data_IF_642861831323
#
_entry.id   IF_642861831323
#
_cell.length_a   1.000
_cell.length_b   1.000
_cell.length_c   1.000
_cell.angle_alpha   90.00
_cell.angle_beta   90.00
_cell.angle_gamma   90.00
#
_symmetry.space_group_name_H-M   'P 1'
#
loop_
_entity.id
_entity.type
_entity.pdbx_description
1 polymer ?
#
# COMPACT_ATOMS: atom_id res chain seq x y z
N UNK A 1 -43.98 20.16 33.17
CA UNK A 1 -43.36 18.56 32.72
C UNK A 1 -42.31 19.17 32.03
N UNK A 2 -41.18 18.22 32.90
CA UNK A 2 -39.91 17.90 32.33
C UNK A 2 -39.51 17.34 31.24
N UNK A 3 -39.16 17.37 30.07
CA UNK A 3 -38.34 16.78 28.69
C UNK A 3 -37.07 17.42 28.17
N UNK A 4 -36.17 17.03 29.30
CA UNK A 4 -34.99 16.55 28.79
C UNK A 4 -34.56 15.50 27.32
N UNK A 5 -34.42 16.07 26.49
CA UNK A 5 -33.64 15.33 25.31
C UNK A 5 -32.21 15.92 24.71
N UNK A 6 -31.36 15.12 25.36
CA UNK A 6 -29.83 15.15 24.64
C UNK A 6 -29.76 14.82 23.58
N UNK A 7 -29.69 15.41 22.49
CA UNK A 7 -29.40 14.29 21.46
C UNK A 7 -27.82 15.04 21.34
N UNK A 8 -26.55 14.65 21.96
CA UNK A 8 -25.82 14.56 21.51
C UNK A 8 -25.14 13.42 20.60
N UNK A 9 -25.14 13.90 19.15
CA UNK A 9 -24.40 12.49 18.10
C UNK A 9 -23.09 13.46 17.31
N UNK A 10 -22.30 13.23 18.12
CA UNK A 10 -20.95 13.09 17.23
C UNK A 10 -20.57 14.26 16.24
N UNK A 11 -19.45 15.17 16.77
CA UNK A 11 -19.16 15.87 15.47
C UNK A 11 -18.05 14.36 14.66
N UNK A 12 -18.44 14.46 13.56
CA UNK A 12 -17.68 13.92 12.67
C UNK A 12 -16.14 13.90 12.49
N UNK A 13 -15.87 12.80 13.26
CA UNK A 13 -14.48 12.71 13.23
C UNK A 13 -13.58 12.50 11.76
N UNK A 14 -13.35 13.52 11.45
CA UNK A 14 -12.30 13.43 10.74
C UNK A 14 -11.33 12.04 11.54
N UNK A 15 -11.21 10.76 11.03
CA UNK A 15 -10.07 10.37 11.45
C UNK A 15 -9.25 11.00 10.07
N UNK A 16 -8.66 12.23 10.30
CA UNK A 16 -7.06 12.04 10.47
C UNK A 16 -6.86 10.48 10.61
N UNK A 17 -7.07 9.60 9.54
CA UNK A 17 -5.99 8.58 9.41
C UNK A 17 -4.64 9.29 9.38
N UNK A 18 -4.36 9.27 10.80
CA UNK A 18 -2.80 9.71 11.06
C UNK A 18 -2.19 8.14 10.12
N UNK A 19 -1.86 8.07 9.20
CA UNK A 19 -1.33 6.61 8.43
C UNK A 19 -0.27 6.45 9.46
N UNK A 20 -0.32 5.59 10.16
CA UNK A 20 0.64 5.22 10.87
C UNK A 20 2.05 5.18 10.01
N UNK A 21 2.89 6.07 10.89
CA UNK A 21 3.89 6.42 10.46
C UNK A 21 4.87 5.37 9.80
N UNK A 22 4.74 5.55 8.31
CA UNK A 22 5.00 4.11 7.85
C UNK A 22 6.86 3.94 8.03
N UNK A 23 7.19 2.92 7.83
CA UNK A 23 8.93 2.74 8.20
C UNK A 23 9.54 3.77 6.91
N UNK A 24 10.93 3.88 6.96
CA UNK A 24 11.64 4.11 6.47
C UNK A 24 11.29 3.08 4.69
N UNK A 25 11.94 1.76 4.99
CA UNK A 25 11.49 0.60 4.16
C UNK A 25 9.95 0.76 3.86
N UNK A 26 8.95 0.86 4.24
CA UNK A 26 7.55 0.79 3.33
C UNK A 26 7.32 1.97 2.90
N UNK A 27 8.27 3.33 2.87
CA UNK A 27 7.86 4.28 2.33
C UNK A 27 8.48 4.17 1.07
N UNK A 28 9.55 3.55 1.31
CA UNK A 28 10.94 3.41 -0.28
C UNK A 28 10.07 2.67 -0.93
N UNK A 29 9.33 1.26 -0.75
CA UNK A 29 9.12 0.47 -1.48
C UNK A 29 7.47 0.82 -2.12
N UNK A 30 6.58 1.56 -1.04
CA UNK A 30 5.65 2.33 -2.01
C UNK A 30 5.87 3.31 -3.07
N UNK A 31 7.04 4.15 -2.77
CA UNK A 31 7.79 5.02 -3.86
C UNK A 31 7.78 4.39 -5.11
N UNK A 32 9.28 3.23 -4.83
CA UNK A 32 9.21 2.27 -5.88
C UNK A 32 7.99 1.56 -6.55
N UNK A 33 7.31 0.99 -5.85
CA UNK A 33 5.72 0.55 -6.38
C UNK A 33 4.82 1.94 -7.46
N UNK A 34 5.24 3.33 -6.79
CA UNK A 34 4.52 4.33 -7.81
C UNK A 34 5.56 4.78 -9.01
N UNK A 35 6.65 4.57 -8.59
CA UNK A 35 7.37 4.46 -10.25
C UNK A 35 7.46 3.79 -11.01
N UNK A 36 6.94 2.78 -10.94
CA UNK A 36 6.64 1.40 -11.84
C UNK A 36 7.15 0.47 -11.76
N UNK A 37 7.24 0.38 -10.49
CA UNK A 37 8.37 -1.25 -9.90
C UNK A 37 7.12 -2.12 -10.20
N UNK A 38 7.17 -3.49 -10.01
CA UNK A 38 5.94 -4.15 -9.25
C UNK A 38 7.10 -5.02 -7.85
N UNK A 39 6.05 -5.08 -6.40
CA UNK A 39 6.82 -5.90 -5.74
C UNK A 39 6.72 -7.35 -5.91
N UNK A 40 7.73 -8.07 -5.90
CA UNK A 40 7.36 -9.58 -6.16
C UNK A 40 7.92 -10.39 -4.66
N UNK A 41 7.35 -10.82 -4.19
CA UNK A 41 7.85 -11.86 -3.06
C UNK A 41 7.66 -13.68 -3.70
N UNK A 42 8.15 -14.48 -3.36
CA UNK A 42 7.89 -15.84 -2.58
C UNK A 42 6.66 -16.01 -2.02
N UNK A 43 6.33 -17.27 -2.34
CA UNK A 43 4.95 -18.06 -1.90
C UNK A 43 4.51 -17.63 -0.36
N UNK A 44 5.76 -17.77 0.10
CA UNK A 44 5.79 -17.44 1.97
C UNK A 44 5.38 -16.16 2.19
N UNK A 45 5.82 -15.48 1.39
CA UNK A 45 5.98 -13.70 1.22
C UNK A 45 7.39 -13.23 1.72
N UNK A 46 8.59 -14.07 1.70
CA UNK A 46 9.62 -13.78 2.11
C UNK A 46 10.40 -13.59 0.60
N UNK A 47 12.03 -12.97 0.53
CA UNK A 47 12.13 -12.48 -0.39
C UNK A 47 11.37 -11.24 -1.35
N UNK A 48 11.61 -9.79 -0.69
CA UNK A 48 10.82 -8.86 -1.37
C UNK A 48 12.02 -8.63 -2.16
N UNK A 49 11.22 -8.88 -3.50
CA UNK A 49 12.35 -8.30 -4.89
C UNK A 49 11.27 -7.31 -5.59
N UNK A 50 12.07 -5.95 -6.30
CA UNK A 50 11.81 -5.10 -6.40
C UNK A 50 11.87 -5.39 -8.05
N UNK A 51 11.01 -5.36 -9.09
CA UNK A 51 10.81 -5.81 -10.69
C UNK A 51 10.31 -4.43 -11.30
N UNK A 52 11.12 -4.11 -12.36
CA UNK A 52 10.53 -2.88 -12.86
C UNK A 52 10.18 -3.60 -14.48
N UNK A 53 8.73 -2.39 -14.03
CA UNK A 53 7.82 -2.92 -15.23
C UNK A 53 8.30 -2.64 -17.12
N UNK A 54 9.22 -1.85 -16.75
CA UNK A 54 9.46 -1.17 -18.18
C UNK A 54 10.71 -2.42 -18.47
N UNK A 55 11.99 -2.59 -18.17
CA UNK A 55 12.99 -3.13 -18.29
C UNK A 55 13.40 -4.11 -17.61
N UNK A 56 12.46 -4.96 -16.62
CA UNK A 56 12.66 -6.14 -15.97
C UNK A 56 14.07 -6.19 -14.96
N UNK A 57 14.31 -4.91 -14.56
CA UNK A 57 15.28 -4.91 -13.40
C UNK A 57 14.82 -5.47 -12.28
N UNK A 58 15.63 -5.87 -11.84
CA UNK A 58 15.45 -6.79 -10.61
C UNK A 58 16.41 -5.83 -9.73
N UNK A 59 15.67 -5.16 -8.52
CA UNK A 59 16.34 -4.76 -7.12
C UNK A 59 15.60 -4.91 -5.69
N UNK A 60 16.81 -5.84 -5.32
CA UNK A 60 16.71 -6.09 -4.02
C UNK A 60 16.45 -5.36 -2.88
N UNK A 61 15.80 -4.59 -2.08
CA UNK A 61 15.39 -3.92 -1.65
C UNK A 61 16.18 -4.16 -0.04
N UNK A 62 17.36 -3.66 0.14
CA UNK A 62 18.12 -4.10 1.31
C UNK A 62 17.64 -3.96 2.75
N UNK A 63 16.74 -3.03 2.53
CA UNK A 63 16.40 -2.42 3.89
C UNK A 63 14.27 -2.94 3.73
N UNK A 64 14.49 -3.90 2.70
CA UNK A 64 12.38 -4.25 2.94
C UNK A 64 12.74 -5.96 3.17
N UNK A 65 12.14 -6.29 4.15
CA UNK A 65 11.91 -7.77 4.60
C UNK A 65 10.12 -8.11 4.22
N UNK A 66 10.19 -9.16 4.93
CA UNK A 66 9.50 -9.69 4.24
C UNK A 66 8.16 -9.32 5.61
N UNK A 67 8.52 -8.87 6.84
CA UNK A 67 7.86 -7.86 8.00
C UNK A 67 7.18 -6.98 7.54
N UNK A 68 7.68 -6.28 5.96
CA UNK A 68 7.49 -4.85 5.62
C UNK A 68 6.22 -5.39 4.84
N UNK A 69 6.58 -6.54 4.07
CA UNK A 69 5.21 -6.61 3.02
C UNK A 69 4.56 -7.34 3.87
N UNK A 70 4.34 -7.93 4.73
CA UNK A 70 3.43 -8.34 6.00
C UNK A 70 2.62 -6.88 6.26
N UNK A 71 3.17 -6.24 6.85
CA UNK A 71 2.94 -4.61 7.35
C UNK A 71 1.96 -4.40 6.09
N UNK A 72 2.18 -4.05 5.21
CA UNK A 72 1.78 -3.39 3.60
C UNK A 72 0.44 -4.02 3.77
N UNK A 73 0.58 -5.38 3.75
CA UNK A 73 -0.59 -6.25 3.40
C UNK A 73 -1.70 -6.18 3.88
N UNK A 74 -0.90 -6.42 5.51
CA UNK A 74 -2.03 -6.12 6.99
C UNK A 74 -2.96 -4.91 6.99
N UNK A 75 -2.08 -3.67 6.26
CA UNK A 75 -2.56 -2.18 6.36
C UNK A 75 -3.36 -1.93 5.24
N UNK A 76 -3.42 -3.31 4.30
CA UNK A 76 -4.23 -2.87 2.95
C UNK A 76 -3.37 -1.96 2.11
N UNK A 77 -2.23 -1.56 1.97
CA UNK A 77 -1.78 -0.82 1.30
C UNK A 77 -1.36 -1.19 -0.39
N UNK A 78 -1.17 -2.27 -0.28
CA UNK A 78 -0.92 -3.50 -1.27
C UNK A 78 -1.99 -4.46 -1.10
N UNK A 79 -2.19 -5.21 -2.28
CA UNK A 79 -2.49 -6.06 -3.07
C UNK A 79 -1.69 -7.14 -3.92
N UNK A 80 -1.99 -8.58 -3.57
CA UNK A 80 -1.70 -9.74 -4.73
C UNK A 80 -2.18 -9.27 -5.76
N UNK A 81 -1.54 -9.31 -6.93
CA UNK A 81 -2.11 -9.50 -8.48
C UNK A 81 -1.59 -10.71 -8.61
N UNK A 82 -2.36 -10.66 -10.18
CA UNK A 82 -1.78 -11.93 -10.72
C UNK A 82 0.04 -11.68 -11.88
N UNK A 83 0.72 -12.82 -10.43
CA UNK A 83 2.25 -12.54 -10.99
C UNK A 83 2.53 -13.51 -12.16
N UNK A 84 4.06 -13.18 -12.71
CA UNK A 84 4.15 -14.32 -14.27
C UNK A 84 4.53 -15.23 -13.76
N UNK A 85 4.92 -15.75 -12.25
CA UNK A 85 5.70 -16.64 -11.68
C UNK A 85 4.34 -17.51 -10.79
N UNK A 86 4.05 -18.68 -10.62
CA UNK A 86 3.45 -19.72 -9.95
C UNK A 86 3.94 -19.73 -8.54
N UNK A 87 5.00 -19.34 -8.53
CA UNK A 87 5.40 -19.45 -7.26
C UNK A 87 5.78 -18.59 -6.48
N UNK A 88 5.96 -17.49 -7.24
CA UNK A 88 6.06 -15.80 -6.59
C UNK A 88 4.59 -15.03 -6.69
N UNK A 89 4.37 -14.14 -5.56
CA UNK A 89 2.90 -13.21 -5.43
C UNK A 89 3.61 -11.91 -5.86
N UNK A 90 3.09 -11.60 -7.06
CA UNK A 90 3.62 -10.02 -7.39
C UNK A 90 2.52 -9.15 -6.48
N UNK A 91 2.48 -8.18 -5.83
CA UNK A 91 2.25 -7.43 -5.02
C UNK A 91 2.39 -5.97 -6.13
N UNK A 92 1.12 -5.53 -6.01
CA UNK A 92 0.71 -4.18 -6.34
C UNK A 92 0.08 -3.35 -5.31
N UNK A 93 0.25 -2.21 -5.58
CA UNK A 93 -0.53 -0.83 -4.94
C UNK A 93 -1.64 -0.90 -4.76
N UNK A 94 -2.67 -0.80 -3.43
CA UNK A 94 -3.53 -1.20 -3.29
C UNK A 94 -4.12 0.67 -3.93
N UNK A 95 -4.14 1.11 -4.49
CA UNK A 95 -4.54 2.47 -4.73
C UNK A 95 -6.21 2.81 -3.92
N UNK A 96 -5.64 3.24 -2.42
CA UNK A 96 -7.01 3.46 -1.80
C UNK A 96 -7.16 4.83 -1.82
N UNK A 97 -7.67 5.22 -3.28
CA UNK A 97 -8.90 6.03 -3.74
C UNK A 97 -7.85 7.85 -3.37
N UNK A 98 -6.59 8.00 -3.41
CA UNK A 98 -5.98 9.41 -3.92
C UNK A 98 -5.06 9.12 -4.97
N UNK A 99 -5.43 9.01 -5.80
CA UNK A 99 -5.22 10.09 -6.83
C UNK A 99 -5.99 10.41 -7.64
N UNK A 100 -6.67 11.78 -7.43
CA UNK A 100 -7.85 12.67 -8.34
C UNK A 100 -7.18 12.08 -9.62
N UNK A 101 -7.54 11.61 -10.54
CA UNK A 101 -7.72 11.13 -11.95
C UNK A 101 -6.96 12.62 -12.25
N UNK A 102 -5.86 12.71 -13.26
CA UNK A 102 -5.49 13.83 -14.15
C UNK A 102 -6.70 13.96 -14.69
N UNK A 103 -6.85 15.17 -14.46
CA UNK A 103 -8.28 15.92 -15.41
C UNK A 103 -7.47 16.08 -16.58
N UNK A 104 -7.86 15.60 -17.59
CA UNK A 104 -7.91 15.75 -19.22
C UNK A 104 -8.06 17.14 -19.48
N UNK A 105 -7.07 18.11 -19.49
CA UNK A 105 -7.42 19.48 -19.86
C UNK A 105 -6.64 19.34 -21.00
N UNK A 106 -6.55 20.23 -22.37
CA UNK A 106 -7.59 20.46 -23.07
C UNK A 106 -7.54 20.22 -24.34
#
# INVERSE_FOLDING_TARGET
>A
MLNFATSSRMPKKKVNTVLPKLTDSERGLLSQLEEGYHLETDSLGNDPVLRRLKDNEVLRPADANASTVKALRQRGLIRPGKGHDPLTITWRLRLAKARPKKAKGR
#
